data_IF_074802967605
#
_entry.id   IF_074802967605
#
_cell.length_a   1.000
_cell.length_b   1.000
_cell.length_c   1.000
_cell.angle_alpha   90.00
_cell.angle_beta   90.00
_cell.angle_gamma   90.00
#
_symmetry.space_group_name_H-M   'P 1'
#
loop_
_entity.id
_entity.type
_entity.pdbx_description
1 polymer ?
#
# COMPACT_ATOMS: atom_id res chain seq x y z
N UNK A 1 -6.51 -0.37 17.14
CA UNK A 1 -6.39 -2.16 17.69
C UNK A 1 -4.80 -2.36 16.86
N UNK A 2 -4.05 -2.72 17.17
CA UNK A 2 -3.09 -3.31 16.57
C UNK A 2 -2.72 -4.46 16.12
N UNK A 3 -2.68 -4.59 14.92
CA UNK A 3 -3.10 -5.74 14.36
C UNK A 3 -1.83 -6.44 14.52
N UNK A 4 -1.73 -7.47 14.96
CA UNK A 4 -0.46 -8.86 15.37
C UNK A 4 -0.63 -9.97 14.75
N UNK A 5 -1.87 -10.40 13.80
CA UNK A 5 -1.73 -11.50 13.89
C UNK A 5 -1.15 -11.43 12.15
N UNK A 6 -0.83 -12.74 11.13
CA UNK A 6 0.14 -12.52 10.28
C UNK A 6 -1.01 -12.61 9.15
N UNK A 7 -2.28 -13.38 9.67
CA UNK A 7 -3.22 -14.16 8.49
C UNK A 7 -3.98 -12.07 7.66
N UNK A 8 -4.46 -11.24 8.55
CA UNK A 8 -4.51 -10.11 7.79
C UNK A 8 -3.74 -9.04 7.19
N UNK A 9 -2.82 -8.90 8.35
CA UNK A 9 -1.54 -8.63 6.97
C UNK A 9 -0.93 -9.30 5.86
N UNK A 10 -0.82 -10.79 5.65
CA UNK A 10 -0.88 -11.24 4.20
C UNK A 10 -2.17 -10.41 3.43
N UNK A 11 -3.79 -10.70 3.90
CA UNK A 11 -4.58 -10.20 3.04
C UNK A 11 -5.03 -9.00 2.57
N UNK A 12 -4.21 -7.62 3.39
CA UNK A 12 -3.58 -6.25 3.18
C UNK A 12 -3.16 -6.23 2.14
N UNK A 13 -2.10 -6.98 2.11
CA UNK A 13 -0.86 -6.96 0.88
C UNK A 13 -1.62 -7.45 -0.54
N UNK A 14 -2.09 -8.83 -0.18
CA UNK A 14 -2.62 -8.89 -1.37
C UNK A 14 -3.93 -8.31 -2.13
N UNK A 15 -4.70 -7.36 -1.20
CA UNK A 15 -5.08 -6.62 -1.69
C UNK A 15 -4.48 -5.07 -2.23
N UNK A 16 -3.73 -4.76 -1.83
CA UNK A 16 -2.99 -3.69 -2.45
C UNK A 16 -2.15 -3.78 -3.77
N UNK A 17 -1.50 -5.53 -3.71
CA UNK A 17 -1.27 -5.57 -4.86
C UNK A 17 -2.00 -6.08 -6.06
N UNK A 18 -3.36 -6.05 -5.58
CA UNK A 18 -4.17 -6.61 -6.59
C UNK A 18 -4.59 -5.34 -7.58
N UNK A 19 -5.42 -4.26 -6.49
CA UNK A 19 -4.89 -2.84 -6.89
C UNK A 19 -4.11 -2.58 -7.70
N UNK A 20 -2.90 -2.28 -7.43
CA UNK A 20 -1.44 -1.97 -7.93
C UNK A 20 -1.87 -2.40 -9.52
N UNK A 21 -2.20 -3.77 -9.72
CA UNK A 21 -2.09 -4.72 -10.90
C UNK A 21 -3.80 -4.16 -11.52
N UNK A 22 -4.59 -3.72 -11.35
CA UNK A 22 -5.32 -3.37 -11.47
C UNK A 22 -5.03 -1.75 -12.68
N UNK A 23 -4.70 -1.17 -11.70
CA UNK A 23 -4.20 0.27 -12.31
C UNK A 23 -3.19 0.12 -13.65
N UNK A 24 -2.41 -0.60 -13.19
CA UNK A 24 -1.48 -1.23 -14.62
C UNK A 24 -2.11 -1.66 -15.69
N UNK A 25 -2.53 -2.65 -15.64
CA UNK A 25 -3.71 -3.01 -16.69
C UNK A 25 -4.85 -1.54 -17.42
N UNK A 26 -5.14 -1.03 -16.54
CA UNK A 26 -5.78 0.43 -16.76
C UNK A 26 -5.24 1.18 -18.05
N UNK A 27 -3.86 1.03 -17.43
CA UNK A 27 -2.93 2.16 -18.27
C UNK A 27 -2.13 1.39 -19.54
N UNK A 28 -2.25 -0.09 -19.60
CA UNK A 28 -1.85 -0.75 -20.38
C UNK A 28 -0.41 -1.04 -20.22
N UNK A 29 0.08 -1.24 -18.95
CA UNK A 29 1.38 -1.03 -18.71
C UNK A 29 1.80 -2.24 -17.89
N UNK A 30 2.98 -2.62 -18.50
CA UNK A 30 3.95 -4.07 -17.75
C UNK A 30 4.97 -3.63 -16.63
N UNK A 31 4.71 -4.70 -15.28
CA UNK A 31 5.82 -4.52 -14.36
C UNK A 31 6.12 -5.84 -14.64
N UNK A 32 7.93 -5.89 -14.05
CA UNK A 32 8.79 -6.84 -13.95
C UNK A 32 8.69 -7.18 -12.21
N UNK A 33 8.06 -6.61 -11.51
CA UNK A 33 8.15 -6.57 -9.82
C UNK A 33 7.40 -4.88 -9.71
N UNK A 34 6.21 -5.80 -8.58
CA UNK A 34 5.46 -5.19 -7.44
C UNK A 34 6.07 -5.17 -6.09
N UNK A 35 6.11 -3.92 -5.69
CA UNK A 35 6.03 -3.67 -4.15
C UNK A 35 5.09 -3.20 -3.94
N UNK A 36 5.05 -4.05 -2.60
CA UNK A 36 3.87 -3.18 -1.56
C UNK A 36 4.15 -3.30 -0.32
N UNK A 37 3.94 -1.59 0.07
CA UNK A 37 5.22 -1.44 2.17
C UNK A 37 3.84 -1.35 2.50
N UNK A 38 3.88 -1.68 3.69
CA UNK A 38 2.82 -1.60 5.00
C UNK A 38 3.52 -0.65 5.80
N UNK A 39 3.05 0.60 5.87
CA UNK A 39 3.56 1.29 6.75
C UNK A 39 2.52 1.74 7.92
N UNK A 40 2.89 0.50 9.41
CA UNK A 40 2.63 0.62 10.68
C UNK A 40 2.70 1.82 10.93
N UNK A 41 1.81 2.74 10.75
CA UNK A 41 2.22 4.11 11.68
C UNK A 41 2.81 4.29 12.75
N UNK A 42 3.77 4.70 13.22
CA UNK A 42 4.46 4.14 14.74
C UNK A 42 3.66 4.82 15.30
N UNK A 43 3.35 3.88 16.61
CA UNK A 43 2.37 4.30 17.87
C UNK A 43 2.53 5.41 18.47
N UNK A 44 1.83 6.57 17.96
CA UNK A 44 1.40 7.85 18.75
C UNK A 44 0.43 7.65 19.84
N UNK A 45 1.23 7.77 21.41
CA UNK A 45 0.00 7.68 22.14
C UNK A 45 -0.88 9.16 22.57
N UNK A 46 -0.62 9.81 21.77
CA UNK A 46 -1.03 11.34 21.98
C UNK A 46 -0.99 12.20 20.72
N UNK A 47 -1.51 11.97 19.48
CA UNK A 47 -1.33 13.27 18.53
C UNK A 47 -2.40 12.63 17.10
N UNK A 48 -3.18 12.53 16.88
CA UNK A 48 -3.92 13.50 16.06
C UNK A 48 -2.92 13.40 14.72
N UNK A 49 -3.21 12.75 13.72
CA UNK A 49 -3.54 12.85 12.15
C UNK A 49 -2.87 12.53 11.35
N UNK A 50 -2.64 11.41 10.83
CA UNK A 50 -2.95 10.94 9.20
C UNK A 50 -1.62 11.11 8.46
N UNK A 51 -1.05 10.19 8.48
CA UNK A 51 0.16 10.03 7.30
C UNK A 51 -0.69 9.84 6.20
N UNK A 52 -0.83 10.68 5.19
CA UNK A 52 -1.08 10.18 3.92
C UNK A 52 0.39 9.79 3.25
N UNK A 53 0.42 8.64 3.05
CA UNK A 53 1.47 7.98 2.00
C UNK A 53 1.46 8.42 0.92
N UNK A 54 2.17 9.48 0.46
CA UNK A 54 2.71 9.88 -0.97
C UNK A 54 3.40 9.05 -1.31
N UNK A 55 2.60 7.99 -2.01
CA UNK A 55 3.52 7.00 -2.97
C UNK A 55 2.40 7.63 -4.48
N UNK A 56 2.60 8.56 -5.01
CA UNK A 56 2.35 9.29 -6.20
C UNK A 56 2.76 8.25 -7.09
N UNK A 57 2.72 7.81 -8.07
CA UNK A 57 3.27 6.92 -9.21
C UNK A 57 3.19 8.62 -9.93
N UNK A 58 4.77 9.16 -10.01
CA UNK A 58 4.96 9.96 -11.36
C UNK A 58 4.18 9.14 -12.90
N UNK A 59 3.39 9.72 -12.71
CA UNK A 59 2.74 9.68 -14.27
C UNK A 59 4.27 10.68 -15.23
N UNK A 60 4.91 9.73 -15.87
CA UNK A 60 6.15 10.38 -16.68
C UNK A 60 5.70 10.69 -18.37
N UNK A 61 5.16 11.75 -18.14
CA UNK A 61 4.79 12.26 -19.75
C UNK A 61 6.10 11.95 -20.66
#
# INVERSE_FOLDING_TARGET
MRLSELTPIKQAVATYAGRAEEKLRAQGSVCKCLRVSICTGMFNHNGLHHAQGVGGAAVHD
#
